data_IF_327947828830
#
_entry.id   IF_327947828830
#
_cell.length_a   1.000
_cell.length_b   1.000
_cell.length_c   1.000
_cell.angle_alpha   90.00
_cell.angle_beta   90.00
_cell.angle_gamma   90.00
#
_symmetry.space_group_name_H-M   'P 1'
#
loop_
_entity.id
_entity.type
_entity.pdbx_description
1 polymer ?
#
# COMPACT_ATOMS: atom_id res chain seq x y z
N UNK A 1 -11.36 19.71 -52.68
CA UNK A 1 -10.02 19.30 -51.91
C UNK A 1 -9.91 19.60 -50.33
N UNK A 2 -10.28 19.11 -49.87
CA UNK A 2 -9.70 19.69 -47.47
C UNK A 2 -10.18 18.07 -47.17
N UNK A 3 -8.43 18.19 -46.19
CA UNK A 3 -8.07 16.60 -45.99
C UNK A 3 -8.64 16.84 -44.68
N UNK A 4 -9.20 15.99 -44.45
CA UNK A 4 -9.92 15.38 -42.42
C UNK A 4 -8.57 15.14 -42.01
N UNK A 5 -8.13 16.24 -40.84
CA UNK A 5 -7.15 15.94 -39.72
C UNK A 5 -7.97 14.76 -39.39
N UNK A 6 -7.61 13.87 -39.52
CA UNK A 6 -7.81 12.27 -38.19
C UNK A 6 -7.39 12.80 -37.15
N UNK A 7 -7.73 13.18 -35.63
CA UNK A 7 -6.97 13.24 -34.64
C UNK A 7 -6.94 11.75 -34.00
N UNK A 8 -6.08 10.72 -34.49
CA UNK A 8 -5.56 9.37 -33.48
C UNK A 8 -5.23 10.65 -31.90
N UNK A 9 -5.84 9.71 -30.95
CA UNK A 9 -5.31 9.61 -29.53
C UNK A 9 -3.69 9.02 -29.85
N UNK A 10 -3.24 9.34 -29.18
CA UNK A 10 -1.67 8.58 -28.72
C UNK A 10 -1.60 7.50 -27.95
N UNK A 11 -2.87 7.61 -27.08
CA UNK A 11 -2.98 6.22 -26.27
C UNK A 11 -3.00 4.98 -26.20
N UNK A 12 -3.40 4.53 -27.22
CA UNK A 12 -3.44 3.35 -27.90
C UNK A 12 -2.11 2.44 -27.49
N UNK A 13 -1.14 3.62 -28.55
CA UNK A 13 0.07 2.72 -29.05
C UNK A 13 1.44 2.68 -28.24
N UNK A 14 1.06 3.34 -27.01
CA UNK A 14 2.06 2.91 -25.70
C UNK A 14 1.18 1.89 -24.84
N UNK A 15 0.43 1.11 -24.77
CA UNK A 15 -0.01 0.56 -24.22
C UNK A 15 -0.24 -1.04 -25.38
N UNK A 16 -0.18 -0.65 -26.36
CA UNK A 16 -0.21 -2.07 -27.79
C UNK A 16 1.95 -2.31 -27.92
N UNK A 17 2.24 -1.38 -28.04
CA UNK A 17 3.66 -1.36 -27.48
C UNK A 17 4.61 -1.58 -26.04
N UNK A 18 3.95 -1.54 -25.13
CA UNK A 18 4.67 -1.92 -23.76
C UNK A 18 3.96 -3.64 -23.57
N UNK A 19 2.75 -3.99 -24.14
CA UNK A 19 2.61 -5.39 -24.16
C UNK A 19 3.43 -6.00 -25.48
N UNK A 20 3.39 -5.29 -26.24
CA UNK A 20 3.87 -6.29 -27.40
C UNK A 20 5.80 -7.06 -27.12
N UNK A 21 6.26 -5.66 -26.84
CA UNK A 21 8.01 -5.65 -25.47
C UNK A 21 7.82 -7.03 -24.68
N UNK A 22 6.98 -6.45 -24.05
CA UNK A 22 6.91 -7.50 -22.61
C UNK A 22 6.67 -8.50 -23.10
N UNK A 23 5.93 -9.45 -24.25
CA UNK A 23 5.56 -10.95 -24.79
C UNK A 23 6.07 -10.93 -26.70
N UNK A 24 7.02 -10.57 -26.97
CA UNK A 24 7.36 -10.43 -28.25
C UNK A 24 6.78 -11.86 -29.08
N UNK A 25 6.58 -11.63 -30.27
CA UNK A 25 5.60 -12.41 -30.92
C UNK A 25 3.72 -13.34 -30.46
N UNK A 26 3.51 -12.27 -29.94
CA UNK A 26 2.25 -12.63 -29.11
C UNK A 26 1.15 -11.19 -29.43
N UNK A 27 0.04 -11.60 -29.73
CA UNK A 27 -1.42 -10.64 -30.20
C UNK A 27 -2.21 -10.34 -28.95
N UNK A 28 -2.39 -9.26 -28.55
CA UNK A 28 -3.49 -8.52 -27.77
C UNK A 28 -4.96 -9.74 -28.29
N UNK A 29 -5.17 -10.40 -28.39
CA UNK A 29 -7.12 -11.34 -28.60
C UNK A 29 -7.92 -11.04 -28.02
N UNK A 30 -8.38 -10.57 -27.17
CA UNK A 30 -8.94 -9.82 -26.34
C UNK A 30 -7.74 -8.33 -25.30
N UNK A 31 -9.04 -7.84 -24.88
CA UNK A 31 -8.67 -6.26 -24.02
C UNK A 31 -10.07 -5.97 -23.19
N UNK A 32 -10.34 -6.02 -22.07
CA UNK A 32 -11.24 -5.32 -21.09
C UNK A 32 -10.76 -4.40 -19.81
N UNK A 33 -11.35 -3.57 -19.61
CA UNK A 33 -11.32 -2.22 -18.72
C UNK A 33 -11.77 -3.48 -17.30
N UNK A 34 -10.86 -3.16 -16.04
CA UNK A 34 -11.09 -3.73 -15.25
C UNK A 34 -11.40 -2.94 -13.54
N UNK A 35 -10.95 -1.64 -13.98
CA UNK A 35 -11.10 -0.54 -12.94
C UNK A 35 -10.75 1.03 -14.41
N UNK A 36 -11.47 1.67 -13.85
CA UNK A 36 -10.53 3.02 -14.08
C UNK A 36 -9.51 3.53 -12.71
N UNK A 37 -8.46 4.20 -12.82
CA UNK A 37 -7.93 5.10 -11.79
C UNK A 37 -8.43 6.20 -11.53
N UNK A 38 -8.40 6.57 -10.20
CA UNK A 38 -8.75 8.07 -9.18
C UNK A 38 -8.25 9.18 -9.82
N UNK A 39 -9.51 10.26 -9.66
CA UNK A 39 -9.55 11.16 -10.30
C UNK A 39 -8.90 11.23 -11.95
N UNK A 40 -9.20 10.71 -12.62
CA UNK A 40 -9.13 10.17 -14.29
C UNK A 40 -7.90 9.99 -14.40
N UNK A 41 -7.37 9.75 -13.69
CA UNK A 41 -5.66 9.17 -14.08
C UNK A 41 -5.16 7.84 -15.11
N UNK A 42 -6.01 7.51 -15.58
CA UNK A 42 -6.04 6.36 -16.52
C UNK A 42 -6.78 5.40 -15.78
N UNK A 43 -6.38 3.89 -16.68
CA UNK A 43 -7.37 2.39 -16.03
C UNK A 43 -6.48 1.27 -15.92
N UNK A 44 -7.06 0.43 -15.29
CA UNK A 44 -6.28 -1.10 -15.15
C UNK A 44 -7.06 -1.52 -16.35
N UNK A 45 -6.79 -1.99 -17.37
CA UNK A 45 -6.63 -3.50 -18.31
C UNK A 45 -6.57 -4.47 -17.80
N UNK A 46 -7.51 -6.11 -18.19
CA UNK A 46 -6.47 -6.86 -18.51
C UNK A 46 -6.59 -7.41 -19.78
N UNK A 47 -5.51 -7.92 -20.68
CA UNK A 47 -5.01 -8.31 -21.55
C UNK A 47 -5.08 -9.70 -21.42
N UNK A 48 -5.35 -10.16 -22.91
CA UNK A 48 -5.52 -11.63 -23.13
C UNK A 48 -4.45 -12.13 -24.80
N UNK A 49 -3.69 -12.42 -24.38
CA UNK A 49 -2.43 -12.70 -25.10
C UNK A 49 -2.95 -14.15 -26.23
N UNK A 50 -2.47 -13.91 -27.35
CA UNK A 50 -2.68 -15.06 -28.40
C UNK A 50 -1.62 -16.99 -27.85
N UNK A 51 -0.97 -16.45 -26.93
CA UNK A 51 -0.28 -17.59 -26.28
C UNK A 51 -1.17 -18.13 -25.55
N UNK A 52 -2.09 -17.22 -24.94
CA UNK A 52 -3.02 -17.73 -23.66
C UNK A 52 -2.95 -17.12 -22.16
N UNK A 53 -1.62 -16.18 -22.39
CA UNK A 53 -1.12 -15.65 -21.16
C UNK A 53 -1.97 -14.37 -20.74
N UNK A 54 -2.33 -14.47 -19.71
CA UNK A 54 -3.43 -13.43 -19.10
C UNK A 54 -2.72 -12.22 -18.29
N UNK A 55 -2.56 -10.97 -18.55
CA UNK A 55 -1.49 -9.84 -18.01
C UNK A 55 -2.57 -8.45 -17.62
N UNK A 56 -2.46 -7.68 -16.57
CA UNK A 56 -3.34 -6.61 -15.92
C UNK A 56 -2.17 -5.47 -16.80
N UNK A 57 -2.56 -4.98 -17.30
CA UNK A 57 -2.01 -3.30 -17.48
C UNK A 57 -2.47 -2.38 -16.87
N UNK A 58 -1.87 -1.82 -16.22
CA UNK A 58 -1.91 -0.68 -15.07
C UNK A 58 -1.47 0.42 -16.29
N UNK A 59 -2.81 1.34 -16.75
CA UNK A 59 -2.27 2.34 -17.71
C UNK A 59 -2.71 4.10 -17.61
N UNK A 60 -1.37 4.80 -16.92
CA UNK A 60 -1.73 5.95 -15.67
C UNK A 60 -0.94 7.25 -17.30
N UNK A 61 -1.92 8.33 -16.89
CA UNK A 61 -1.97 9.50 -17.91
C UNK A 61 -2.20 10.48 -16.82
N UNK A 62 -1.77 11.41 -16.53
CA UNK A 62 -1.98 11.92 -15.45
C UNK A 62 -2.78 13.85 -16.10
N UNK A 63 -3.07 14.14 -15.72
CA UNK A 63 -3.92 14.77 -16.40
C UNK A 63 -2.60 16.59 -16.59
N UNK A 64 -3.21 16.68 -17.47
CA UNK A 64 -1.54 17.93 -18.57
C UNK A 64 -1.64 19.24 -17.03
N UNK A 65 -2.64 19.63 -16.39
CA UNK A 65 -2.79 20.99 -15.82
C UNK A 65 -3.19 21.43 -14.35
N UNK A 66 -2.13 20.24 -13.74
CA UNK A 66 -2.36 20.62 -12.19
C UNK A 66 -1.12 20.68 -11.67
N UNK A 67 -0.49 21.74 -10.95
CA UNK A 67 0.43 22.26 -10.35
C UNK A 67 0.25 21.81 -8.42
N UNK A 68 -1.12 21.48 -8.68
CA UNK A 68 -1.54 20.87 -7.15
C UNK A 68 -0.39 20.33 -6.33
N UNK A 69 -0.13 19.72 -5.17
CA UNK A 69 0.00 19.21 -4.32
C UNK A 69 -0.28 17.81 -4.16
N UNK A 70 -1.87 17.55 -4.57
CA UNK A 70 -2.43 16.41 -4.32
C UNK A 70 -2.13 15.87 -5.59
N UNK A 71 -1.66 16.48 -7.12
CA UNK A 71 -1.18 15.82 -8.40
C UNK A 71 0.20 15.84 -7.99
N UNK A 72 1.14 16.42 -7.50
CA UNK A 72 2.73 15.95 -7.63
C UNK A 72 2.54 14.86 -6.79
N UNK A 73 1.91 14.17 -5.66
CA UNK A 73 2.01 13.73 -4.69
C UNK A 73 1.61 12.36 -5.56
N UNK A 74 0.60 12.14 -6.33
CA UNK A 74 0.11 11.13 -7.10
C UNK A 74 0.81 11.13 -7.88
N UNK A 75 1.36 11.57 -8.74
CA UNK A 75 2.83 11.21 -9.82
C UNK A 75 3.78 10.52 -9.17
N UNK A 76 4.18 11.10 -7.89
CA UNK A 76 5.40 10.37 -7.34
C UNK A 76 5.13 9.02 -7.02
N UNK A 77 3.67 8.50 -6.43
CA UNK A 77 3.10 7.42 -6.29
C UNK A 77 3.32 6.22 -7.29
N UNK A 78 3.29 6.79 -8.52
CA UNK A 78 3.66 5.74 -9.63
C UNK A 78 4.60 5.60 -10.12
N UNK A 79 5.93 6.46 -9.71
CA UNK A 79 7.17 6.73 -9.92
C UNK A 79 7.58 5.53 -8.93
N UNK A 80 7.09 5.62 -7.61
CA UNK A 80 7.61 4.64 -6.56
C UNK A 80 7.25 3.16 -7.21
N UNK A 81 5.71 3.38 -7.10
CA UNK A 81 5.44 1.68 -7.53
C UNK A 81 6.15 1.26 -8.68
N UNK A 82 6.59 1.81 -10.09
CA UNK A 82 7.05 1.44 -11.00
C UNK A 82 8.77 1.04 -10.54
N UNK A 83 9.55 2.02 -9.95
CA UNK A 83 10.78 1.76 -8.76
C UNK A 83 10.62 0.42 -8.40
N UNK A 84 9.60 0.00 -7.78
CA UNK A 84 9.75 -0.53 -6.53
C UNK A 84 9.42 -2.53 -7.99
N UNK A 85 8.42 -2.28 -8.51
CA UNK A 85 8.87 -3.38 -9.57
C UNK A 85 9.62 -3.51 -10.30
N UNK A 86 10.14 -2.62 -10.69
CA UNK A 86 11.71 -2.51 -11.83
C UNK A 86 12.62 -3.05 -10.59
N UNK A 87 13.11 -3.06 -9.64
CA UNK A 87 14.53 -3.07 -8.82
C UNK A 87 14.28 -3.60 -7.57
N UNK A 88 13.38 -3.92 -6.73
CA UNK A 88 13.02 -4.47 -5.71
C UNK A 88 12.06 -5.95 -5.65
N UNK A 89 11.26 -6.33 -6.59
CA UNK A 89 10.85 -7.51 -6.98
C UNK A 89 11.62 -8.47 -7.99
N UNK A 90 13.17 -8.13 -7.95
CA UNK A 90 13.95 -9.22 -8.77
C UNK A 90 13.75 -10.34 -8.52
N UNK A 91 14.15 -11.03 -7.32
CA UNK A 91 13.92 -12.51 -6.58
C UNK A 91 12.27 -12.38 -5.99
N UNK A 92 11.66 -13.05 -6.49
CA UNK A 92 10.01 -12.79 -6.18
C UNK A 92 10.14 -14.06 -5.60
N UNK A 93 11.00 -14.93 -5.41
CA UNK A 93 10.68 -16.55 -4.61
C UNK A 93 10.96 -16.16 -3.29
N UNK A 94 11.23 -15.18 -3.04
CA UNK A 94 12.02 -14.40 -1.81
C UNK A 94 11.60 -13.47 -1.11
N UNK A 95 10.26 -12.41 -1.93
CA UNK A 95 9.06 -11.97 -1.62
C UNK A 95 7.27 -13.09 -1.21
N UNK A 96 7.31 -12.27 -0.30
CA UNK A 96 5.36 -12.59 -0.03
C UNK A 96 4.51 -12.56 -1.51
N UNK A 97 3.70 -13.50 -1.77
CA UNK A 97 2.85 -12.90 -2.91
C UNK A 97 2.85 -12.02 -3.54
N UNK A 98 3.22 -11.07 -4.67
CA UNK A 98 2.82 -9.66 -5.09
C UNK A 98 2.92 -10.56 -6.52
N UNK A 99 2.01 -9.13 -7.50
CA UNK A 99 2.19 -9.74 -9.38
C UNK A 99 3.65 -9.59 -9.63
N UNK A 100 4.25 -10.38 -10.51
CA UNK A 100 5.21 -9.93 -11.54
C UNK A 100 5.50 -9.39 -12.12
N UNK A 101 6.39 -8.25 -12.26
CA UNK A 101 6.31 -7.37 -13.21
C UNK A 101 6.83 -7.96 -14.79
N UNK A 102 6.49 -7.78 -15.86
CA UNK A 102 6.89 -7.78 -17.14
C UNK A 102 7.70 -6.95 -18.14
N UNK A 103 7.13 -5.72 -17.65
CA UNK A 103 7.18 -4.32 -18.31
C UNK A 103 7.07 -3.44 -17.44
N UNK A 104 7.79 -2.39 -17.18
CA UNK A 104 7.79 -0.96 -16.37
C UNK A 104 7.93 0.01 -17.83
N UNK A 105 7.30 1.10 -17.69
CA UNK A 105 7.34 1.90 -18.81
C UNK A 105 7.10 3.18 -18.19
N UNK A 106 8.31 4.35 -18.18
CA UNK A 106 7.77 5.88 -17.86
C UNK A 106 7.78 6.71 -19.34
N UNK A 107 7.18 7.57 -19.56
CA UNK A 107 7.29 8.29 -20.95
C UNK A 107 6.32 9.38 -20.59
N UNK A 108 6.77 10.86 -20.17
CA UNK A 108 6.35 12.19 -20.67
C UNK A 108 5.36 12.24 -19.21
N UNK A 109 5.77 11.76 -18.49
CA UNK A 109 5.23 11.48 -17.05
C UNK A 109 3.84 10.63 -17.26
N UNK A 110 3.63 9.76 -17.95
CA UNK A 110 2.69 8.37 -18.27
C UNK A 110 3.58 7.84 -17.87
N UNK A 111 2.80 6.73 -17.62
CA UNK A 111 3.21 5.09 -16.93
C UNK A 111 2.89 4.36 -17.56
N UNK A 112 3.34 3.09 -17.87
CA UNK A 112 2.93 1.52 -18.30
C UNK A 112 3.16 0.55 -17.73
N UNK A 113 2.71 0.09 -16.44
CA UNK A 113 3.09 -1.24 -15.90
C UNK A 113 2.15 -2.41 -16.29
N UNK A 114 3.22 -3.63 -16.80
CA UNK A 114 2.92 -4.69 -17.63
C UNK A 114 2.85 -5.94 -16.17
N UNK A 115 1.81 -6.14 -15.57
CA UNK A 115 2.04 -6.60 -14.44
C UNK A 115 1.17 -8.29 -15.09
N UNK A 116 1.96 -9.34 -13.73
CA UNK A 116 0.98 -10.46 -13.95
C UNK A 116 -0.19 -10.55 -13.29
N UNK A 117 -1.53 -11.39 -14.28
CA UNK A 117 -2.26 -11.49 -13.28
C UNK A 117 -2.77 -11.90 -12.83
N UNK A 118 -2.51 -11.53 -11.49
CA UNK A 118 -3.13 -12.81 -9.94
C UNK A 118 -4.51 -13.49 -10.16
N UNK A 119 -5.60 -12.88 -10.59
CA UNK A 119 -6.36 -13.61 -10.32
C UNK A 119 -7.16 -15.00 -10.96
N UNK A 120 -6.05 -15.35 -11.83
CA UNK A 120 -5.92 -16.33 -12.74
C UNK A 120 -5.75 -17.75 -11.86
N UNK A 121 -4.46 -17.25 -10.26
CA UNK A 121 -4.03 -18.43 -9.09
C UNK A 121 -5.25 -17.61 -7.68
N UNK A 122 -5.53 -16.32 -7.67
CA UNK A 122 -6.12 -15.88 -6.59
C UNK A 122 -7.38 -15.22 -7.07
N UNK A 123 -8.19 -16.08 -7.43
CA UNK A 123 -9.54 -15.29 -7.64
C UNK A 123 -10.70 -14.97 -6.78
N UNK A 124 -10.52 -15.28 -5.63
CA UNK A 124 -11.26 -14.50 -4.74
C UNK A 124 -10.88 -13.42 -4.17
N UNK A 125 -12.04 -12.74 -3.19
CA UNK A 125 -11.68 -11.16 -2.53
C UNK A 125 -12.83 -11.45 -1.19
N UNK A 126 -11.53 -10.85 0.23
CA UNK A 126 -12.74 -11.03 1.56
C UNK A 126 -12.80 -9.51 1.67
N UNK A 127 -13.78 -8.84 2.32
CA UNK A 127 -13.96 -7.57 2.57
C UNK A 127 -13.59 -7.12 3.87
N UNK A 128 -13.61 -8.21 5.05
CA UNK A 128 -13.90 -7.77 5.88
C UNK A 128 -13.03 -9.68 6.29
N UNK A 129 -11.70 -9.21 6.87
CA UNK A 129 -11.04 -10.30 7.47
C UNK A 129 -10.80 -10.42 8.68
N UNK A 130 -11.30 -12.05 9.01
CA UNK A 130 -11.34 -12.35 10.65
C UNK A 130 -10.97 -13.91 10.71
N UNK A 131 -10.17 -14.55 11.31
CA UNK A 131 -9.93 -16.14 11.88
C UNK A 131 -8.94 -16.05 11.08
N UNK A 132 -8.99 -17.31 10.37
CA UNK A 132 -7.89 -17.57 9.27
C UNK A 132 -7.21 -15.97 8.28
N UNK A 133 -8.21 -15.58 7.57
CA UNK A 133 -8.50 -14.95 6.58
C UNK A 133 -7.11 -13.44 7.13
N UNK A 134 -7.39 -13.01 8.56
CA UNK A 134 -6.81 -11.85 9.28
C UNK A 134 -5.44 -12.09 9.52
N UNK A 135 -5.14 -13.36 9.85
CA UNK A 135 -3.76 -14.38 10.06
C UNK A 135 -2.99 -14.22 9.10
N UNK A 136 -3.52 -14.74 8.22
CA UNK A 136 -2.76 -14.88 6.38
C UNK A 136 -2.47 -13.49 6.34
N UNK A 137 -3.33 -12.61 6.18
CA UNK A 137 -2.80 -10.91 5.89
C UNK A 137 -1.31 -10.25 6.85
N UNK A 138 -1.74 -10.47 8.37
CA UNK A 138 -0.86 -10.85 8.68
C UNK A 138 0.49 -11.30 8.33
N UNK A 139 0.56 -12.30 8.72
CA UNK A 139 1.76 -13.04 8.16
C UNK A 139 2.44 -12.88 6.98
N UNK A 140 1.30 -12.14 5.66
CA UNK A 140 2.12 -11.64 4.33
C UNK A 140 2.90 -10.54 4.89
N UNK A 141 1.97 -9.45 5.43
CA UNK A 141 2.65 -8.37 5.95
C UNK A 141 4.13 -8.13 6.69
N UNK A 142 3.88 -9.37 7.60
CA UNK A 142 5.18 -9.79 8.35
C UNK A 142 6.59 -10.36 7.49
N UNK A 143 6.14 -11.11 6.89
CA UNK A 143 6.92 -11.82 5.70
C UNK A 143 7.77 -10.65 4.77
N UNK A 144 6.39 -9.35 4.70
CA UNK A 144 7.28 -8.52 3.56
C UNK A 144 8.10 -7.56 4.25
N UNK A 145 7.76 -7.40 5.44
CA UNK A 145 8.71 -6.45 6.38
C UNK A 145 9.98 -7.19 6.59
N UNK A 146 9.92 -7.85 6.65
CA UNK A 146 11.18 -8.81 7.28
C UNK A 146 12.30 -8.93 6.06
N UNK A 147 11.57 -9.31 5.07
CA UNK A 147 12.53 -9.38 3.44
C UNK A 147 12.77 -8.04 2.96
N UNK A 148 12.24 -6.89 3.73
CA UNK A 148 13.07 -5.43 3.38
C UNK A 148 12.76 -4.96 4.44
N UNK A 149 13.75 -5.97 5.41
CA UNK A 149 14.04 -5.28 6.72
C UNK A 149 15.48 -3.90 6.90
N UNK A 150 15.12 -2.74 7.24
CA UNK A 150 16.31 -1.57 7.39
C UNK A 150 16.93 -1.88 5.54
N UNK A 151 16.05 -2.03 4.69
CA UNK A 151 16.04 -1.74 3.18
C UNK A 151 16.57 -0.61 2.96
N UNK A 152 17.34 0.28 2.44
CA UNK A 152 18.32 1.62 2.29
C UNK A 152 18.28 1.61 0.15
N UNK A 153 17.70 1.47 -0.41
CA UNK A 153 18.31 1.19 -1.62
C UNK A 153 17.96 2.87 -2.64
N UNK A 154 17.63 3.88 -1.62
CA UNK A 154 17.57 4.95 -2.36
C UNK A 154 16.29 5.40 -3.59
N UNK A 155 15.70 4.60 -3.84
CA UNK A 155 14.71 5.00 -5.02
C UNK A 155 13.25 4.65 -4.50
N UNK A 156 13.09 3.92 -3.20
CA UNK A 156 11.83 4.23 -2.74
C UNK A 156 11.19 5.15 -1.99
N UNK A 157 10.07 6.25 -1.80
CA UNK A 157 10.03 6.92 -0.89
C UNK A 157 10.83 6.71 0.75
N UNK A 158 11.53 8.03 1.41
CA UNK A 158 11.92 7.90 2.46
C UNK A 158 10.44 8.16 3.48
N UNK A 159 9.36 8.08 3.26
CA UNK A 159 8.02 7.94 4.20
C UNK A 159 7.37 7.35 3.33
N UNK A 160 6.97 5.87 3.62
CA UNK A 160 6.33 5.00 3.39
C UNK A 160 4.72 5.62 3.83
N UNK A 161 3.45 4.92 3.23
CA UNK A 161 2.41 4.76 3.94
C UNK A 161 1.28 6.15 3.00
N UNK A 162 0.09 6.02 3.32
CA UNK A 162 -1.04 6.62 3.09
C UNK A 162 -1.56 7.75 3.35
N UNK A 163 -1.02 8.02 4.85
CA UNK A 163 -1.49 8.90 5.59
C UNK A 163 -0.61 9.89 6.32
N UNK A 164 0.87 9.90 6.37
CA UNK A 164 1.69 10.66 7.08
C UNK A 164 1.16 11.97 7.25
N UNK A 165 1.58 12.93 7.95
CA UNK A 165 1.65 14.10 8.29
C UNK A 165 1.50 15.33 6.54
N UNK A 166 3.01 15.02 6.74
CA UNK A 166 3.57 15.44 5.31
C UNK A 166 2.99 15.53 4.21
N UNK A 167 1.90 14.75 4.08
CA UNK A 167 1.08 14.75 2.53
C UNK A 167 -0.68 14.83 2.93
N UNK A 168 -0.54 15.50 3.78
CA UNK A 168 -2.12 15.20 4.21
C UNK A 168 -2.27 16.32 5.13
N UNK A 169 -2.14 17.22 4.43
CA UNK A 169 -2.25 18.97 5.13
C UNK A 169 -3.80 19.43 4.80
N UNK A 170 -4.79 19.01 4.17
CA UNK A 170 -6.10 19.22 3.86
C UNK A 170 -6.71 18.74 5.19
N UNK A 171 -6.19 17.12 5.43
CA UNK A 171 -7.01 16.35 6.41
C UNK A 171 -6.27 16.91 8.11
N UNK A 172 -4.97 17.81 7.84
CA UNK A 172 -4.87 18.38 8.70
C UNK A 172 -5.31 19.35 9.56
N UNK A 173 -5.69 20.48 8.34
CA UNK A 173 -6.50 21.51 8.30
C UNK A 173 -7.44 21.34 8.73
N UNK A 174 -8.77 20.47 8.21
CA UNK A 174 -9.99 19.90 8.60
C UNK A 174 -10.06 19.37 9.92
N UNK A 175 -9.52 19.21 10.70
CA UNK A 175 -9.10 18.38 12.07
C UNK A 175 -10.33 19.73 13.23
N UNK A 176 -11.67 18.86 13.73
CA UNK A 176 -12.37 19.30 14.30
C UNK A 176 -11.98 20.29 15.61
N UNK A 177 -12.90 21.12 16.19
CA UNK A 177 -13.27 21.90 17.49
C UNK A 177 -13.27 21.16 18.28
N UNK A 178 -13.57 19.61 18.63
CA UNK A 178 -13.69 18.71 19.34
C UNK A 178 -12.52 18.47 20.57
N UNK A 179 -12.82 18.12 21.92
CA UNK A 179 -11.81 17.87 22.67
C UNK A 179 -10.51 17.25 21.75
N UNK A 180 -10.82 15.77 21.24
CA UNK A 180 -9.78 15.13 19.96
C UNK A 180 -9.02 15.76 19.64
N UNK A 181 -10.36 16.32 18.46
CA UNK A 181 -9.16 16.89 17.59
C UNK A 181 -8.55 18.40 18.15
N UNK A 182 -8.46 18.70 19.09
CA UNK A 182 -8.02 20.07 19.52
C UNK A 182 -6.44 19.09 19.91
N UNK A 183 -6.76 17.96 20.64
CA UNK A 183 -5.56 17.36 21.51
C UNK A 183 -4.54 16.83 20.08
N UNK A 184 -5.16 16.58 19.10
CA UNK A 184 -4.21 15.61 17.55
C UNK A 184 -3.78 17.05 16.91
N UNK A 185 -4.74 18.00 16.72
CA UNK A 185 -3.60 19.42 16.63
C UNK A 185 -2.60 19.91 17.23
N UNK A 186 -2.45 19.96 18.43
CA UNK A 186 -1.86 20.42 18.71
C UNK A 186 -0.22 19.89 19.08
N UNK A 187 -0.64 18.30 18.97
CA UNK A 187 0.62 17.29 19.07
C UNK A 187 1.09 16.47 17.74
N UNK A 188 0.51 17.29 16.81
CA UNK A 188 0.50 16.05 15.82
C UNK A 188 1.65 15.98 15.09
N UNK A 189 2.76 17.05 15.04
CA UNK A 189 4.06 16.81 14.74
C UNK A 189 5.01 16.17 15.69
N UNK A 190 4.95 15.66 17.05
CA UNK A 190 5.40 14.98 17.75
C UNK A 190 4.62 13.38 17.69
N UNK A 191 3.38 13.30 17.50
CA UNK A 191 2.63 11.97 16.91
C UNK A 191 3.29 11.37 15.74
N UNK A 192 3.23 12.26 14.97
CA UNK A 192 4.80 11.90 13.38
C UNK A 192 5.37 11.30 13.50
N UNK A 193 6.66 12.34 14.31
CA UNK A 193 7.80 12.05 15.28
C UNK A 193 8.00 10.54 15.96
N UNK A 194 6.85 10.46 16.34
CA UNK A 194 6.65 8.63 17.07
C UNK A 194 6.39 7.65 16.22
N UNK A 195 6.40 7.47 15.05
CA UNK A 195 5.93 7.16 13.94
C UNK A 195 7.39 6.63 13.26
N UNK A 196 8.33 7.14 13.61
CA UNK A 196 9.51 6.59 13.03
C UNK A 196 10.30 6.06 14.00
N UNK A 197 11.15 4.96 13.49
CA UNK A 197 12.19 4.88 14.10
C UNK A 197 13.32 3.85 13.12
N UNK A 198 14.58 4.81 12.81
CA UNK A 198 15.20 4.35 11.40
C UNK A 198 15.74 2.80 12.36
N UNK A 199 15.95 2.94 13.36
CA UNK A 199 16.47 1.49 13.60
C UNK A 199 16.21 0.21 13.42
N UNK A 200 14.35 0.42 13.15
CA UNK A 200 13.31 -0.63 13.19
C UNK A 200 12.32 -0.08 11.62
N UNK A 201 13.09 0.38 11.12
CA UNK A 201 12.16 0.75 9.70
C UNK A 201 12.03 -1.00 8.82
N UNK A 202 11.54 -1.11 7.85
CA UNK A 202 11.41 -1.47 6.66
C UNK A 202 10.41 -0.91 5.31
N UNK A 203 10.42 -1.64 4.59
CA UNK A 203 9.25 -1.37 3.57
C UNK A 203 8.25 -1.32 3.75
N UNK A 204 6.74 -0.83 3.72
CA UNK A 204 5.48 -0.76 3.95
C UNK A 204 4.70 -0.96 2.68
N UNK A 205 4.18 -1.67 2.49
CA UNK A 205 2.76 -1.94 1.71
C UNK A 205 2.27 -0.52 1.06
N UNK A 206 2.22 0.43 2.39
CA UNK A 206 1.96 1.57 2.67
C UNK A 206 0.05 1.97 2.51
N UNK A 207 -0.65 1.08 1.65
CA UNK A 207 -2.50 0.65 1.22
C UNK A 207 -2.82 -0.28 2.13
N UNK A 208 -1.94 -0.89 3.40
CA UNK A 208 -2.31 -2.30 3.62
C UNK A 208 -4.53 -2.50 4.20
N UNK A 209 -5.01 -3.03 2.60
CA UNK A 209 -6.36 -3.07 3.37
C UNK A 209 -6.79 -4.04 2.16
N UNK A 210 -7.84 -4.79 2.59
CA UNK A 210 -8.50 -5.83 1.90
C UNK A 210 -8.43 -5.47 0.54
N UNK A 211 -9.01 -4.52 -0.10
CA UNK A 211 -9.33 -4.15 -1.30
C UNK A 211 -7.90 -4.46 -2.21
N UNK A 212 -6.48 -4.28 -1.91
CA UNK A 212 -5.75 -4.62 -2.28
C UNK A 212 -4.64 -6.04 -2.02
N UNK A 213 -6.13 -6.91 -1.58
CA UNK A 213 -5.98 -8.25 -1.70
C UNK A 213 -6.31 -9.51 -2.57
N UNK A 214 -5.43 -10.40 -3.36
CA UNK A 214 -6.56 -11.37 -3.54
C UNK A 214 -5.91 -12.45 -3.51
N UNK A 215 -6.79 -13.71 -3.32
CA UNK A 215 -7.15 -14.77 -2.43
C UNK A 215 -7.18 -15.99 -3.16
N UNK A 216 -6.54 -17.45 -2.67
CA UNK A 216 -6.41 -18.66 -3.51
C UNK A 216 -7.53 -19.19 -2.35
N UNK A 217 -7.28 -19.01 -1.13
CA UNK A 217 -7.88 -19.74 0.03
C UNK A 217 -7.83 -19.16 0.83
N UNK A 218 -8.37 -18.83 2.30
CA UNK A 218 -8.88 -18.18 3.22
C UNK A 218 -7.28 -18.03 4.15
N UNK A 219 -6.14 -18.84 3.74
CA UNK A 219 -4.89 -18.84 4.06
C UNK A 219 -3.74 -18.19 3.77
N UNK A 220 -4.17 -18.03 2.15
CA UNK A 220 -3.07 -17.76 0.81
C UNK A 220 -3.86 -16.52 0.10
N UNK A 221 -3.04 -15.63 0.63
CA UNK A 221 -3.67 -14.42 -0.02
C UNK A 221 -2.22 -13.72 -1.21
N UNK A 222 -2.73 -12.70 -2.12
CA UNK A 222 -1.54 -12.25 -2.43
C UNK A 222 -1.71 -10.66 -2.75
N UNK A 223 -0.96 -9.41 -2.52
CA UNK A 223 -1.15 -8.09 -2.46
C UNK A 223 -1.03 -7.81 -3.77
N UNK A 224 -1.52 -6.42 -4.12
CA UNK A 224 -1.42 -5.44 -5.40
C UNK A 224 -1.47 -4.33 -4.77
N UNK A 225 -1.33 -2.95 -5.57
CA UNK A 225 -1.17 -1.55 -5.57
C UNK A 225 -0.65 -1.21 -4.69
N UNK A 226 0.97 -0.97 -4.65
CA UNK A 226 2.18 -0.73 -4.31
C UNK A 226 2.61 0.85 -4.55
N UNK A 227 0.97 1.65 -4.38
CA UNK A 227 1.65 3.05 -4.48
C UNK A 227 2.19 4.08 -3.71
N UNK A 228 1.81 3.40 -2.62
CA UNK A 228 2.71 3.54 -1.58
C UNK A 228 3.51 3.05 -0.34
N UNK A 229 4.46 2.57 -1.39
CA UNK A 229 5.52 1.60 -1.11
C UNK A 229 6.60 2.83 -0.16
N UNK A 230 7.04 2.36 0.45
CA UNK A 230 8.60 3.43 1.03
C UNK A 230 8.84 3.03 2.50
N UNK A 231 9.83 3.81 3.16
CA UNK A 231 10.31 3.35 4.29
C UNK A 231 9.49 3.65 5.28
N UNK A 232 9.23 3.11 6.72
CA UNK A 232 8.63 2.93 7.79
C UNK A 232 8.40 2.01 8.66
N UNK A 233 7.75 2.30 9.71
CA UNK A 233 7.20 1.35 10.56
C UNK A 233 5.98 -0.09 10.34
N UNK A 234 6.67 -0.79 10.07
CA UNK A 234 5.64 -2.08 9.93
C UNK A 234 4.24 -2.04 10.77
N UNK A 235 4.16 -1.84 11.81
CA UNK A 235 3.30 -1.48 12.71
C UNK A 235 2.09 -0.08 11.73
N UNK A 236 2.96 0.46 10.94
CA UNK A 236 1.99 1.57 10.50
C UNK A 236 1.01 0.93 9.49
N UNK A 237 1.50 -0.41 8.50
CA UNK A 237 1.07 -1.39 7.75
C UNK A 237 -0.12 -2.30 8.90
N UNK A 238 0.38 -2.84 9.64
CA UNK A 238 -0.86 -3.46 10.82
C UNK A 238 -1.54 -2.43 11.36
N UNK A 239 -1.10 -1.06 11.74
CA UNK A 239 -2.52 -0.23 12.33
C UNK A 239 -3.43 -0.47 11.25
N UNK A 240 -3.66 -0.03 9.66
CA UNK A 240 -4.17 0.36 8.95
C UNK A 240 -4.90 -1.24 8.49
N UNK A 241 -4.19 -2.36 8.51
CA UNK A 241 -4.87 -3.34 7.88
C UNK A 241 -6.20 -3.34 9.38
N UNK A 242 -5.93 -3.33 10.47
CA UNK A 242 -6.60 -3.84 11.89
C UNK A 242 -7.43 -2.93 11.82
N UNK A 243 -7.40 -1.50 11.49
CA UNK A 243 -8.80 -0.35 11.26
C UNK A 243 -9.78 -0.43 10.14
N UNK A 244 -8.90 -0.88 8.97
CA UNK A 244 -9.75 -0.79 7.69
C UNK A 244 -10.53 -1.87 7.27
N UNK A 245 -9.96 -3.15 7.64
CA UNK A 245 -9.92 -4.07 7.13
C UNK A 245 -10.49 -6.00 7.80
N UNK A 246 -9.59 -5.26 9.59
CA UNK A 246 -10.06 -6.38 10.57
C UNK A 246 -11.73 -6.56 10.77
N UNK A 247 -11.95 -7.79 10.90
CA UNK A 247 -12.85 -8.13 11.96
C UNK A 247 -13.36 -7.65 13.09
N UNK A 248 -14.55 -6.59 13.13
CA UNK A 248 -14.68 -5.39 14.47
C UNK A 248 -14.49 -6.83 15.55
N UNK A 249 -15.41 -7.42 16.03
CA UNK A 249 -15.38 -8.01 17.37
C UNK A 249 -13.87 -8.50 17.25
N UNK A 250 -13.47 -9.34 16.80
CA UNK A 250 -11.77 -9.86 16.96
C UNK A 250 -10.91 -8.91 17.02
N UNK A 251 -11.04 -7.67 16.21
CA UNK A 251 -9.84 -6.48 16.85
C UNK A 251 -10.41 -6.05 18.12
N UNK A 252 -11.44 -5.84 18.45
CA UNK A 252 -11.51 -5.56 19.89
C UNK A 252 -11.26 -6.15 21.10
N UNK A 253 -11.44 -7.77 21.06
CA UNK A 253 -11.09 -8.49 21.72
C UNK A 253 -10.08 -9.05 21.72
N UNK A 254 -9.41 -8.84 20.64
CA UNK A 254 -7.92 -9.77 20.38
C UNK A 254 -6.70 -9.23 20.01
N UNK A 255 -7.11 -8.37 19.90
CA UNK A 255 -5.78 -7.15 19.39
C UNK A 255 -4.34 -7.41 20.01
N UNK A 256 -4.60 -7.95 21.02
CA UNK A 256 -2.89 -7.87 21.48
C UNK A 256 -2.22 -9.72 20.82
N UNK A 257 -3.51 -10.29 20.68
CA UNK A 257 -3.33 -11.69 20.14
C UNK A 257 -2.99 -11.71 18.63
N UNK A 258 -3.36 -10.63 17.67
CA UNK A 258 -3.05 -10.14 16.46
C UNK A 258 -1.68 -9.84 16.39
N UNK A 259 -1.21 -8.70 17.32
CA UNK A 259 0.09 -8.26 17.19
C UNK A 259 1.26 -9.25 17.77
N UNK A 260 0.95 -9.88 18.66
CA UNK A 260 1.76 -11.22 18.70
C UNK A 260 2.05 -12.06 17.36
N UNK A 261 1.06 -12.74 16.95
CA UNK A 261 1.39 -12.88 15.59
C UNK A 261 1.75 -12.63 14.81
N UNK A 262 1.23 -11.42 14.38
CA UNK A 262 2.21 -10.66 13.37
C UNK A 262 3.78 -10.96 13.74
N UNK A 263 3.87 -10.67 14.65
CA UNK A 263 5.14 -10.12 15.74
C UNK A 263 6.19 -11.63 15.90
N UNK A 264 5.42 -12.83 15.95
CA UNK A 264 6.34 -14.08 16.16
C UNK A 264 6.33 -14.66 14.52
N UNK A 265 5.09 -14.21 13.53
CA UNK A 265 5.48 -14.40 12.22
C UNK A 265 6.64 -13.56 11.30
N UNK A 266 7.07 -11.96 11.33
CA UNK A 266 8.22 -11.44 11.71
C UNK A 266 9.77 -11.99 12.16
N UNK A 267 9.51 -12.12 13.43
CA UNK A 267 10.33 -12.91 14.01
C UNK A 267 10.86 -14.43 13.07
N UNK A 268 9.60 -14.98 12.81
CA UNK A 268 10.16 -16.15 12.05
C UNK A 268 10.97 -15.80 10.48
N UNK A 269 10.37 -15.04 10.26
CA UNK A 269 10.21 -14.85 8.26
C UNK A 269 12.26 -13.61 8.08
N UNK A 270 12.06 -13.42 9.96
CA UNK A 270 13.86 -12.81 9.58
C UNK A 270 15.20 -13.54 9.95
N UNK A 271 14.48 -14.49 10.61
CA UNK A 271 15.80 -15.69 11.36
C UNK A 271 15.35 -16.56 9.63
N UNK A 272 14.57 -16.72 8.64
CA UNK A 272 14.64 -17.32 7.90
C UNK A 272 15.40 -16.93 6.64
N UNK A 273 15.03 -16.02 6.35
CA UNK A 273 16.39 -14.60 5.80
C UNK A 273 17.40 -14.07 6.01
N UNK A 274 17.87 -14.93 7.37
CA UNK A 274 19.14 -14.47 7.70
C UNK A 274 19.65 -13.12 8.08
N UNK A 275 18.18 -12.05 8.62
CA UNK A 275 18.24 -10.86 8.99
C UNK A 275 18.70 -10.49 10.23
N UNK A 276 19.49 -9.84 10.82
CA UNK A 276 19.32 -9.08 12.35
C UNK A 276 18.16 -8.43 12.71
N UNK A 277 17.10 -8.56 13.69
CA UNK A 277 16.50 -7.66 14.12
C UNK A 277 16.89 -6.43 14.75
N UNK A 278 18.13 -6.42 14.68
CA UNK A 278 18.66 -5.25 15.61
C UNK A 278 18.47 -5.19 17.16
N UNK A 279 17.91 -5.96 17.76
CA UNK A 279 17.15 -6.50 19.38
C UNK A 279 15.50 -5.69 19.04
N UNK A 280 14.81 -5.38 18.18
CA UNK A 280 13.83 -5.28 18.24
C UNK A 280 12.63 -6.19 18.84
N UNK A 281 11.96 -5.95 19.79
CA UNK A 281 11.30 -6.33 20.58
C UNK A 281 9.73 -6.19 20.45
N UNK A 282 8.84 -7.83 21.00
CA UNK A 282 7.74 -7.50 21.16
C UNK A 282 6.97 -6.12 21.75
N UNK A 283 7.89 -5.78 23.11
CA UNK A 283 7.49 -4.51 23.83
C UNK A 283 7.39 -3.35 22.66
N UNK A 284 8.54 -2.99 21.65
CA UNK A 284 9.19 -1.89 21.05
C UNK A 284 8.09 -1.71 20.13
N UNK A 285 7.67 -2.69 19.20
CA UNK A 285 6.70 -3.37 17.71
C UNK A 285 5.36 -2.54 18.43
N UNK A 286 5.57 -2.96 20.18
CA UNK A 286 3.30 -2.89 20.79
C UNK A 286 3.39 -1.08 20.53
N UNK A 287 4.67 -0.55 21.06
CA UNK A 287 4.64 0.67 21.31
C UNK A 287 4.75 1.87 20.37
N UNK A 288 5.74 1.14 18.73
CA UNK A 288 5.38 1.37 17.38
C UNK A 288 3.86 1.85 17.17
N UNK A 289 3.34 0.66 17.36
CA UNK A 289 2.16 0.20 16.90
C UNK A 289 0.80 1.37 17.42
N UNK A 290 0.86 1.39 18.98
CA UNK A 290 0.39 2.49 19.50
C UNK A 290 -0.24 3.69 18.97
N UNK A 291 1.53 3.88 18.90
CA UNK A 291 1.48 5.32 18.23
C UNK A 291 1.27 5.65 16.67
N UNK A 292 1.23 4.70 15.87
CA UNK A 292 1.05 4.29 14.64
C UNK A 292 -0.64 4.65 14.54
N UNK A 293 -1.32 3.93 15.36
CA UNK A 293 -2.68 3.86 15.34
C UNK A 293 -2.98 5.49 16.06
N UNK A 294 -2.34 6.21 17.26
CA UNK A 294 -2.64 7.67 16.91
C UNK A 294 -2.48 8.51 16.16
N UNK A 295 -1.60 7.97 15.13
CA UNK A 295 -1.42 8.93 13.55
C UNK A 295 -2.14 8.36 12.95
N UNK A 296 -2.83 7.35 12.76
CA UNK A 296 -3.98 6.87 11.94
C UNK A 296 -5.27 7.97 13.03
N UNK A 297 -5.23 7.60 13.93
CA UNK A 297 -7.03 8.56 14.44
C UNK A 297 -6.54 9.83 14.31
N UNK A 298 -5.39 10.64 14.24
CA UNK A 298 -5.23 11.92 13.75
C UNK A 298 -5.59 12.25 12.31
N UNK A 299 -5.20 10.91 11.46
CA UNK A 299 -5.81 11.41 9.66
C UNK A 299 -6.90 11.41 10.12
N UNK A 300 -7.53 10.66 10.32
CA UNK A 300 -9.30 10.00 10.34
C UNK A 300 -9.95 11.39 11.06
N UNK A 301 -9.36 11.93 12.02
CA UNK A 301 -10.37 12.96 12.59
C UNK A 301 -10.36 14.09 11.46
N UNK A 302 -9.29 14.19 11.21
CA UNK A 302 -9.18 15.36 9.46
C UNK A 302 -10.17 14.95 8.03
N UNK A 303 -10.67 13.52 8.25
CA UNK A 303 -10.60 12.64 6.89
C UNK A 303 -11.79 12.68 6.84
N UNK A 304 -12.45 11.63 7.93
CA UNK A 304 -13.52 11.14 8.42
C UNK A 304 -13.71 9.99 9.06
N UNK A 305 -14.13 9.37 10.28
CA UNK A 305 -14.18 8.24 10.81
C UNK A 305 -14.96 6.91 9.81
N UNK A 306 -14.21 5.66 10.14
CA UNK A 306 -14.87 4.53 9.33
C UNK A 306 -14.03 3.16 10.12
N UNK A 307 -14.62 2.44 9.64
CA UNK A 307 -14.13 0.98 10.01
C UNK A 307 -13.78 0.59 11.44
N UNK A 308 -12.75 0.42 12.25
CA UNK A 308 -12.64 -0.41 13.58
C UNK A 308 -12.09 1.24 14.31
N UNK A 309 -12.70 2.32 14.11
CA UNK A 309 -12.16 3.47 14.34
C UNK A 309 -12.25 4.06 15.58
N UNK A 310 -13.61 3.85 16.40
CA UNK A 310 -13.73 3.61 17.94
C UNK A 310 -12.47 3.06 19.03
N UNK A 311 -12.58 1.72 18.20
CA UNK A 311 -11.71 1.01 19.28
C UNK A 311 -10.32 2.15 18.98
N UNK A 312 -9.98 2.02 17.40
CA UNK A 312 -8.64 2.92 17.80
C UNK A 312 -8.24 3.94 18.57
N UNK A 313 -9.94 5.24 19.16
CA UNK A 313 -9.65 5.86 19.66
C UNK A 313 -9.54 5.63 21.10
N UNK A 314 -10.39 4.41 21.92
CA UNK A 314 -10.46 3.53 22.68
C UNK A 314 -8.55 3.10 23.65
N UNK A 315 -8.25 2.54 22.42
CA UNK A 315 -6.56 1.89 22.70
C UNK A 315 -5.72 3.31 22.77
N UNK A 316 -5.48 4.13 21.77
CA UNK A 316 -4.81 5.58 21.96
C UNK A 316 -5.29 6.22 23.14
N UNK A 317 -6.21 6.24 23.39
CA UNK A 317 -6.13 7.41 24.61
C UNK A 317 -5.49 7.73 25.39
N UNK A 318 -4.93 7.16 26.07
CA UNK A 318 -3.53 6.96 27.33
C UNK A 318 -2.67 7.35 26.71
N UNK A 319 -2.10 7.75 25.68
CA UNK A 319 -0.96 8.60 24.84
C UNK A 319 -1.89 9.75 25.11
N UNK A 320 -2.67 9.78 24.25
CA UNK A 320 -3.44 11.05 24.27
C UNK A 320 -3.85 12.06 25.93
N UNK A 321 -3.62 11.54 26.85
CA UNK A 321 -4.13 12.01 28.73
C UNK A 321 -1.88 12.00 28.92
N UNK A 322 -0.92 11.88 28.13
CA UNK A 322 0.65 11.48 28.46
C UNK A 322 0.96 12.93 27.84
N UNK A 323 -0.14 13.47 27.18
CA UNK A 323 0.80 14.34 25.92
C UNK A 323 0.12 15.61 26.85
N UNK A 324 -0.62 15.34 28.13
CA UNK A 324 -1.18 16.69 28.34
C UNK A 324 0.64 17.27 29.71
N UNK A 325 1.26 16.69 29.86
CA UNK A 325 2.52 16.93 30.79
C UNK A 325 3.35 17.41 29.89
#
# INVERSE_FOLDING_TARGET
MARKKVGGHPTGDLVAATVSAAFPGTLVVNQSEVCSLWAGYGSIYRVRLSSGVSAIVKHITPPHDSSSISNVRKVRSYEVEGYFYANLTGDVAAIPRLPRPYSIVSADNSFCFVLEDLSVEFPKMFHSLGGPTLRAALTWLAQFHATFWNCDDGGVADDGGYWYLATRQDEYEALGGDDLSVKLRAHAAWIDQKTRDPRYETLLHGDAKSANMLWRDETTCAWVDFQYVGRGLGAKDVAYLLCSSGNRSEVANRADDLLRWYFGEFESAMMLAGHDSRGYTFDQFQGHFDWCLLDYVRFMAGWGFWGNYEWAIQRTKSLLTELQC
#
